data_IF_056499596229
#
_entry.id   IF_056499596229
#
_cell.length_a   1.000
_cell.length_b   1.000
_cell.length_c   1.000
_cell.angle_alpha   90.00
_cell.angle_beta   90.00
_cell.angle_gamma   90.00
#
_symmetry.space_group_name_H-M   'P 1'
#
loop_
_entity.id
_entity.type
_entity.pdbx_description
1 polymer ?
#
# COMPACT_ATOMS: atom_id res chain seq x y z
N UNK A 1 24.83 22.46 65.24
CA UNK A 1 24.29 21.51 64.58
C UNK A 1 23.65 21.76 63.42
N UNK A 2 24.61 21.73 62.43
CA UNK A 2 24.12 21.86 60.95
C UNK A 2 23.33 20.83 60.18
N UNK A 3 21.98 21.19 60.45
CA UNK A 3 21.04 20.72 59.60
C UNK A 3 20.79 21.04 58.32
N UNK A 4 21.47 20.84 57.31
CA UNK A 4 20.88 20.95 56.06
C UNK A 4 21.97 20.31 54.89
N UNK A 5 21.31 19.60 53.82
CA UNK A 5 21.70 19.33 52.84
C UNK A 5 21.59 17.87 52.41
N UNK A 6 19.71 18.12 52.05
CA UNK A 6 19.25 17.20 51.33
C UNK A 6 18.38 17.35 50.48
N UNK A 7 17.94 18.46 49.74
CA UNK A 7 17.27 18.92 49.26
C UNK A 7 17.53 19.25 47.60
N UNK A 8 18.81 18.93 47.42
CA UNK A 8 19.45 18.98 45.90
C UNK A 8 19.20 18.33 44.84
N UNK A 9 19.19 16.86 45.27
CA UNK A 9 19.67 15.66 44.78
C UNK A 9 18.67 15.27 43.81
N UNK A 10 17.15 15.99 44.05
CA UNK A 10 16.38 15.07 43.30
C UNK A 10 15.64 16.09 42.15
N UNK A 11 15.90 17.19 41.83
CA UNK A 11 15.64 18.55 41.26
C UNK A 11 16.56 17.72 39.52
N UNK A 12 17.42 17.05 39.27
CA UNK A 12 18.80 16.42 38.41
C UNK A 12 17.74 15.07 38.07
N UNK A 13 17.28 14.49 38.39
CA UNK A 13 16.28 13.14 37.66
C UNK A 13 15.44 13.07 37.16
N UNK A 14 14.48 14.67 36.90
CA UNK A 14 13.14 14.94 36.16
C UNK A 14 13.23 15.33 35.07
N UNK A 15 14.40 16.04 34.59
CA UNK A 15 14.63 16.45 33.51
C UNK A 15 15.40 15.30 32.20
N UNK A 16 15.47 14.44 32.92
CA UNK A 16 15.87 13.32 31.22
C UNK A 16 14.95 12.40 31.00
N UNK A 17 13.33 12.48 31.08
CA UNK A 17 12.35 11.76 30.63
C UNK A 17 11.10 12.35 29.62
N UNK A 18 12.02 13.78 29.59
CA UNK A 18 10.91 14.72 28.39
C UNK A 18 12.14 14.75 26.87
N UNK A 19 12.96 14.09 26.62
CA UNK A 19 13.71 13.84 25.55
C UNK A 19 13.15 12.71 24.86
N UNK A 20 12.51 11.79 25.02
CA UNK A 20 12.33 10.08 24.46
C UNK A 20 11.09 9.97 23.07
N UNK A 21 10.00 11.20 23.28
CA UNK A 21 8.93 11.09 22.72
C UNK A 21 8.80 12.26 21.53
N UNK A 22 9.82 12.53 21.06
CA UNK A 22 9.81 13.16 19.73
C UNK A 22 10.05 12.37 18.39
N UNK A 23 10.88 11.32 18.39
CA UNK A 23 10.95 10.28 17.66
C UNK A 23 9.52 9.73 16.90
N UNK A 24 8.19 10.99 16.70
CA UNK A 24 7.30 10.61 16.08
C UNK A 24 7.86 9.53 14.32
N UNK A 25 7.82 8.28 14.74
CA UNK A 25 7.80 7.26 13.31
C UNK A 25 7.30 7.88 12.59
N UNK A 26 7.60 8.32 11.12
CA UNK A 26 7.21 8.42 9.93
C UNK A 26 6.69 7.75 9.91
N UNK A 27 4.61 7.49 10.06
CA UNK A 27 4.15 5.97 9.70
C UNK A 27 4.54 5.73 8.36
N UNK A 28 4.75 4.40 8.31
CA UNK A 28 5.80 3.73 6.93
C UNK A 28 4.41 3.62 5.85
N UNK A 29 4.56 4.65 5.28
CA UNK A 29 3.29 4.90 4.00
C UNK A 29 3.02 3.40 3.62
N UNK A 30 2.03 3.06 3.31
CA UNK A 30 1.60 1.78 3.62
C UNK A 30 0.69 2.24 2.30
N UNK A 31 1.08 1.56 1.12
CA UNK A 31 0.26 1.41 0.07
C UNK A 31 -0.40 0.43 -0.31
N UNK A 32 -1.46 0.45 -1.10
CA UNK A 32 -2.65 -1.16 -1.78
C UNK A 32 -2.28 -0.46 -3.15
N UNK A 33 -2.07 -1.90 -3.72
CA UNK A 33 -1.59 -2.29 -5.21
C UNK A 33 -2.69 -2.78 -5.48
N UNK A 34 -3.85 -2.70 -6.72
CA UNK A 34 -4.14 -3.87 -7.09
C UNK A 34 -3.77 -4.71 -7.80
N UNK A 35 -3.51 -5.92 -8.32
CA UNK A 35 -2.98 -6.37 -9.59
C UNK A 35 -4.50 -7.46 -9.65
N UNK A 36 -4.98 -7.18 -11.34
CA UNK A 36 -5.65 -8.04 -11.94
C UNK A 36 -4.46 -8.68 -13.13
N UNK A 37 -4.79 -9.49 -13.30
CA UNK A 37 -4.29 -10.94 -13.88
C UNK A 37 -4.91 -11.53 -15.06
N UNK A 38 -4.47 -11.43 -16.43
CA UNK A 38 -5.38 -11.76 -17.37
C UNK A 38 -5.96 -13.44 -17.18
N UNK A 39 -4.63 -14.14 -16.79
CA UNK A 39 -4.78 -15.52 -16.00
C UNK A 39 -3.63 -15.78 -14.82
N UNK A 40 -3.30 -17.04 -14.60
CA UNK A 40 -2.57 -17.78 -13.50
C UNK A 40 -1.95 -17.99 -13.92
N UNK A 41 -1.87 -18.70 -15.27
CA UNK A 41 -0.55 -20.09 -15.82
C UNK A 41 0.58 -19.25 -16.68
N UNK A 42 1.51 -20.06 -17.07
CA UNK A 42 2.15 -20.18 -18.24
C UNK A 42 2.66 -18.32 -17.91
N UNK A 43 2.86 -17.97 -19.14
CA UNK A 43 3.35 -16.26 -19.27
C UNK A 43 2.79 -15.48 -18.23
N UNK A 44 2.02 -15.53 -17.43
CA UNK A 44 1.17 -14.87 -16.13
C UNK A 44 1.58 -15.10 -15.07
N UNK A 45 1.86 -16.54 -14.87
CA UNK A 45 2.61 -16.93 -13.37
C UNK A 45 3.89 -16.44 -13.55
N UNK A 46 4.66 -16.30 -14.18
CA UNK A 46 5.50 -15.45 -14.17
C UNK A 46 5.51 -13.48 -13.56
N UNK A 47 4.53 -12.85 -14.59
CA UNK A 47 4.36 -11.73 -14.24
C UNK A 47 3.60 -11.67 -13.33
N UNK A 48 2.94 -12.74 -12.18
CA UNK A 48 2.33 -12.38 -11.18
C UNK A 48 3.42 -13.01 -9.88
N UNK A 49 4.90 -13.42 -10.30
CA UNK A 49 5.45 -14.00 -9.18
C UNK A 49 6.22 -12.55 -9.46
N UNK A 50 6.37 -11.81 -10.39
CA UNK A 50 7.56 -10.72 -10.94
C UNK A 50 7.18 -9.09 -9.78
N UNK A 51 4.96 -9.62 -9.91
CA UNK A 51 4.64 -8.25 -8.82
C UNK A 51 4.75 -8.56 -7.56
N UNK A 52 4.73 -10.07 -7.00
CA UNK A 52 4.76 -10.17 -5.55
C UNK A 52 6.43 -10.16 -5.48
N UNK A 53 7.33 -10.24 -6.28
CA UNK A 53 8.98 -9.96 -5.73
C UNK A 53 8.67 -8.42 -5.50
N UNK A 54 8.25 -7.66 -6.40
CA UNK A 54 8.44 -6.23 -6.28
C UNK A 54 7.83 -5.40 -5.40
N UNK A 55 6.62 -6.22 -4.66
CA UNK A 55 6.03 -5.68 -3.60
C UNK A 55 6.65 -6.22 -2.47
N UNK A 56 7.52 -7.52 -2.08
CA UNK A 56 8.39 -7.87 -1.19
C UNK A 56 9.36 -6.58 -0.76
N UNK A 57 10.25 -6.38 -2.08
CA UNK A 57 11.26 -6.03 -2.22
C UNK A 57 11.46 -4.35 -2.20
N UNK A 58 10.30 -3.46 -2.06
CA UNK A 58 9.54 -2.41 -2.17
C UNK A 58 10.42 -1.97 -0.76
N UNK A 59 11.03 -0.27 -1.05
CA UNK A 59 10.89 0.45 0.18
C UNK A 59 9.62 0.95 1.00
N UNK A 60 8.62 0.87 0.45
CA UNK A 60 7.43 1.22 1.14
C UNK A 60 6.58 -0.34 1.41
N UNK A 61 5.70 -0.73 2.34
CA UNK A 61 5.34 -1.27 2.52
C UNK A 61 4.10 -1.47 1.59
N UNK A 62 3.71 -2.23 0.80
CA UNK A 62 2.50 -2.53 -0.01
C UNK A 62 1.80 -3.75 0.00
N UNK A 63 0.55 -3.45 0.11
CA UNK A 63 -0.62 -4.51 0.32
C UNK A 63 -1.01 -4.78 -1.28
N UNK A 64 -0.85 -5.87 -1.61
CA UNK A 64 -1.46 -6.63 -2.46
C UNK A 64 -2.92 -7.22 -2.56
N UNK A 65 -3.53 -7.02 -3.75
CA UNK A 65 -4.93 -7.32 -3.63
C UNK A 65 -5.08 -7.98 -5.32
N UNK A 66 -5.03 -9.02 -5.10
CA UNK A 66 -4.40 -9.83 -6.37
C UNK A 66 -6.22 -10.56 -6.72
N UNK A 67 -6.23 -10.83 -8.37
CA UNK A 67 -7.23 -11.05 -8.88
C UNK A 67 -6.97 -11.41 -9.95
N UNK A 68 -8.00 -13.05 -10.35
CA UNK A 68 -7.75 -13.45 -12.06
C UNK A 68 -8.58 -13.01 -12.77
N UNK A 69 -8.46 -12.24 -13.98
CA UNK A 69 -9.35 -12.35 -14.83
C UNK A 69 -10.38 -13.42 -15.90
N UNK A 70 -9.09 -14.42 -15.58
CA UNK A 70 -9.73 -15.89 -16.56
C UNK A 70 -9.74 -15.54 -17.97
N UNK A 71 -9.33 -14.18 -18.68
CA UNK A 71 -9.69 -13.72 -20.33
C UNK A 71 -10.85 -13.72 -20.37
N UNK A 72 -11.74 -13.02 -19.38
CA UNK A 72 -13.49 -12.86 -18.74
C UNK A 72 -12.74 -11.22 -18.61
N UNK A 73 -13.89 -10.20 -19.94
CA UNK A 73 -13.85 -8.80 -19.87
C UNK A 73 -14.53 -8.34 -18.90
N UNK A 74 -15.47 -8.97 -18.88
CA UNK A 74 -16.79 -8.66 -17.76
C UNK A 74 -15.75 -8.51 -16.41
N UNK A 75 -15.32 -10.12 -15.74
CA UNK A 75 -14.54 -10.03 -14.99
C UNK A 75 -13.26 -8.78 -14.30
N UNK A 76 -12.88 -8.59 -15.36
CA UNK A 76 -11.69 -7.70 -15.18
C UNK A 76 -12.69 -6.21 -15.03
N UNK A 77 -13.69 -5.84 -15.95
CA UNK A 77 -14.26 -4.97 -15.62
C UNK A 77 -14.61 -4.67 -13.95
N UNK A 78 -15.04 -5.91 -13.48
CA UNK A 78 -16.16 -5.30 -12.05
C UNK A 78 -14.72 -5.65 -11.35
N UNK A 79 -13.36 -6.11 -11.12
CA UNK A 79 -12.53 -5.96 -10.74
C UNK A 79 -11.86 -4.81 -10.74
N UNK A 80 -11.80 -3.86 -11.69
CA UNK A 80 -11.32 -2.35 -11.54
C UNK A 80 -12.48 -1.44 -10.98
N UNK A 81 -13.64 -1.89 -11.36
CA UNK A 81 -14.61 -1.00 -10.56
C UNK A 81 -14.36 -1.20 -9.37
N UNK A 82 -14.13 -2.57 -8.64
CA UNK A 82 -14.22 -2.60 -7.42
C UNK A 82 -13.26 -2.19 -6.48
N UNK A 83 -12.27 -2.52 -7.22
CA UNK A 83 -10.72 -1.68 -7.03
C UNK A 83 -10.67 -0.44 -6.71
N UNK A 84 -11.18 0.43 -7.90
CA UNK A 84 -11.73 1.97 -7.65
C UNK A 84 -12.35 2.33 -6.33
N UNK A 85 -13.27 1.62 -6.04
CA UNK A 85 -14.53 2.02 -4.83
C UNK A 85 -13.36 1.60 -3.27
N UNK A 86 -12.87 0.83 -3.61
CA UNK A 86 -11.62 0.89 -2.85
C UNK A 86 -10.68 1.78 -2.56
N UNK A 87 -10.92 2.89 -3.03
CA UNK A 87 -9.83 3.68 -3.32
C UNK A 87 -8.12 3.08 -2.98
N UNK A 88 -7.80 1.89 -3.72
CA UNK A 88 -6.34 1.73 -4.37
C UNK A 88 -5.70 2.93 -4.26
N UNK A 89 -4.29 2.30 -4.03
CA UNK A 89 -3.41 3.72 -4.67
C UNK A 89 -2.73 3.64 -6.25
N UNK A 90 -2.75 2.05 -6.89
CA UNK A 90 -2.56 1.73 -8.04
C UNK A 90 -3.57 0.75 -8.78
N UNK A 91 -3.16 0.33 -9.51
CA UNK A 91 -3.70 -0.78 -10.23
C UNK A 91 -2.68 -1.14 -11.65
N UNK A 92 -2.36 -2.35 -11.18
CA UNK A 92 -1.55 -2.87 -12.22
C UNK A 92 -2.74 -4.04 -12.97
N UNK A 93 -2.65 -3.87 -14.57
CA UNK A 93 -3.46 -4.62 -15.27
C UNK A 93 -3.01 -5.12 -16.41
N UNK A 94 -2.99 -6.73 -16.58
CA UNK A 94 -2.75 -7.56 -17.69
C UNK A 94 -3.87 -7.70 -18.41
N UNK A 95 -4.07 -6.73 -19.59
CA UNK A 95 -5.45 -6.42 -19.81
C UNK A 95 -5.76 -7.78 -20.72
N UNK A 96 -6.65 -8.40 -20.55
CA UNK A 96 -7.84 -9.20 -21.90
C UNK A 96 -8.30 -8.89 -22.70
N UNK A 97 -8.35 -7.82 -23.51
CA UNK A 97 -8.80 -7.06 -24.69
C UNK A 97 -8.61 -5.69 -25.03
N UNK A 98 -7.61 -5.58 -25.89
CA UNK A 98 -7.34 -4.26 -26.23
C UNK A 98 -8.35 -3.34 -26.11
N UNK A 99 -9.74 -3.37 -27.11
CA UNK A 99 -10.72 -2.56 -26.45
C UNK A 99 -11.55 -2.71 -25.66
N UNK A 100 -11.89 -3.86 -25.28
CA UNK A 100 -12.73 -3.78 -24.03
C UNK A 100 -12.37 -2.82 -22.67
N UNK A 101 -10.70 -3.47 -22.54
CA UNK A 101 -9.55 -3.07 -21.54
C UNK A 101 -9.92 -1.38 -21.88
N UNK A 102 -9.71 -1.27 -23.01
CA UNK A 102 -9.41 0.61 -22.84
C UNK A 102 -10.99 0.95 -22.41
N UNK A 103 -11.86 0.89 -22.72
CA UNK A 103 -13.40 1.66 -22.05
C UNK A 103 -13.33 0.76 -20.65
N UNK A 104 -12.86 0.38 -19.99
CA UNK A 104 -12.69 -0.62 -18.48
C UNK A 104 -11.36 0.67 -17.91
N UNK A 105 -10.51 0.85 -18.41
CA UNK A 105 -9.71 1.67 -17.99
C UNK A 105 -9.89 3.14 -18.30
N UNK A 106 -10.33 3.48 -18.76
CA UNK A 106 -10.87 5.02 -19.41
C UNK A 106 -11.96 5.33 -18.01
N UNK A 107 -12.97 4.34 -18.15
CA UNK A 107 -14.12 4.63 -17.08
C UNK A 107 -13.53 4.52 -15.44
N UNK A 108 -12.18 3.89 -15.30
CA UNK A 108 -11.43 4.15 -14.08
C UNK A 108 -10.45 5.56 -13.42
N UNK A 109 -10.25 5.74 -14.91
CA UNK A 109 -9.28 7.04 -14.58
C UNK A 109 -10.37 8.51 -14.88
N UNK A 110 -11.54 8.09 -15.13
CA UNK A 110 -12.28 9.50 -14.94
C UNK A 110 -13.19 9.21 -13.47
N UNK A 111 -13.09 8.33 -12.49
CA UNK A 111 -13.31 7.99 -11.49
C UNK A 111 -12.14 9.17 -10.22
N UNK A 112 -10.85 8.92 -11.04
CA UNK A 112 -10.32 9.19 -10.32
C UNK A 112 -9.54 10.37 -9.74
N UNK A 113 -9.90 11.37 -11.27
CA UNK A 113 -9.52 12.16 -11.45
C UNK A 113 -10.38 13.63 -11.28
N UNK A 114 -11.72 12.98 -10.73
CA UNK A 114 -12.87 13.88 -10.96
C UNK A 114 -12.31 15.44 -9.93
#
# INVERSE_FOLDING_TARGET
MPKKMRTTRNLLLMATLLGSALFARAADKEMTIGAIYLDTQGYYAGVRQGVQDAAKDSSVQVQLIETNAQGDISKESTFVDTLVARNVDAIILSAVSENGSSRTVRRAVKRVFR
#
